data_IF_185815490728
#
_entry.id   IF_185815490728
#
_cell.length_a   1.000
_cell.length_b   1.000
_cell.length_c   1.000
_cell.angle_alpha   90.00
_cell.angle_beta   90.00
_cell.angle_gamma   90.00
#
_symmetry.space_group_name_H-M   'P 1'
#
loop_
_entity.id
_entity.type
_entity.pdbx_description
1 polymer ?
#
# COMPACT_ATOMS: atom_id res chain seq x y z
N UNK A 1 -51.89 -55.45 28.70
CA UNK A 1 -50.84 -55.62 27.82
C UNK A 1 -50.24 -55.16 26.97
N UNK A 2 -48.97 -54.55 26.97
CA UNK A 2 -48.09 -54.15 26.15
C UNK A 2 -48.45 -53.26 24.57
N UNK A 3 -47.57 -52.10 24.57
CA UNK A 3 -47.26 -51.62 23.71
C UNK A 3 -46.35 -52.17 22.41
N UNK A 4 -46.70 -51.88 21.65
CA UNK A 4 -45.52 -51.61 20.65
C UNK A 4 -45.72 -50.91 18.70
N UNK A 5 -46.14 -49.59 19.18
CA UNK A 5 -45.94 -48.93 18.08
C UNK A 5 -44.25 -48.51 17.32
N UNK A 6 -43.82 -49.03 16.43
CA UNK A 6 -43.18 -48.78 15.09
C UNK A 6 -42.71 -47.66 15.05
N UNK A 7 -41.61 -47.71 15.44
CA UNK A 7 -40.26 -45.89 15.26
C UNK A 7 -39.93 -46.09 14.13
N UNK A 8 -40.30 -45.08 13.27
CA UNK A 8 -40.30 -44.04 12.01
C UNK A 8 -38.58 -43.13 12.60
N UNK A 9 -37.51 -43.52 12.37
CA UNK A 9 -36.23 -43.13 12.43
C UNK A 9 -36.53 -41.81 10.99
N UNK A 10 -35.97 -40.69 11.67
CA UNK A 10 -36.56 -39.18 10.99
C UNK A 10 -34.73 -39.10 10.25
N UNK A 11 -35.06 -39.05 9.21
CA UNK A 11 -33.76 -38.74 8.01
C UNK A 11 -34.10 -37.44 8.32
N UNK A 12 -33.15 -36.85 9.35
CA UNK A 12 -32.91 -35.12 9.24
C UNK A 12 -31.85 -35.07 9.89
N UNK A 13 -30.38 -34.97 9.26
CA UNK A 13 -29.35 -34.33 9.47
C UNK A 13 -28.27 -34.22 8.75
N UNK A 14 -28.42 -33.87 7.96
CA UNK A 14 -27.66 -34.02 6.24
C UNK A 14 -27.45 -32.20 5.65
N UNK A 15 -28.36 -31.49 6.33
CA UNK A 15 -28.46 -29.98 5.19
C UNK A 15 -27.96 -28.33 6.36
N UNK A 16 -27.42 -28.74 7.57
CA UNK A 16 -26.55 -27.52 8.35
C UNK A 16 -25.33 -27.22 8.34
N UNK A 17 -24.53 -28.20 7.31
CA UNK A 17 -23.10 -27.87 7.58
C UNK A 17 -22.73 -27.50 6.04
N UNK A 18 -23.43 -27.16 5.04
CA UNK A 18 -23.23 -26.98 3.83
C UNK A 18 -23.54 -25.43 3.37
N UNK A 19 -24.31 -25.10 4.18
CA UNK A 19 -24.13 -23.08 4.70
C UNK A 19 -23.39 -22.76 4.85
N UNK A 20 -22.64 -23.15 6.02
CA UNK A 20 -21.04 -22.46 6.41
C UNK A 20 -19.86 -22.41 6.12
N UNK A 21 -19.57 -23.12 4.74
CA UNK A 21 -18.85 -22.89 3.60
C UNK A 21 -18.73 -21.77 2.77
N UNK A 22 -19.82 -21.23 2.41
CA UNK A 22 -20.21 -20.12 1.34
C UNK A 22 -20.09 -18.70 2.05
N UNK A 23 -19.85 -19.05 3.25
CA UNK A 23 -19.22 -17.53 3.76
C UNK A 23 -17.58 -17.55 3.32
N UNK A 24 -17.28 -17.31 2.24
CA UNK A 24 -16.32 -16.24 2.04
C UNK A 24 -16.59 -15.51 1.77
N UNK A 25 -16.36 -14.96 2.88
CA UNK A 25 -16.86 -13.19 3.34
C UNK A 25 -16.16 -12.74 1.61
N UNK A 26 -17.25 -11.88 0.40
CA UNK A 26 -16.30 -11.19 0.02
C UNK A 26 -16.14 -9.84 0.93
N UNK A 27 -15.03 -9.89 1.55
CA UNK A 27 -14.49 -8.71 2.52
C UNK A 27 -14.04 -7.76 1.69
N UNK A 28 -15.04 -7.06 1.19
CA UNK A 28 -13.95 -5.66 0.48
C UNK A 28 -13.50 -5.42 1.66
N UNK A 29 -11.96 -4.72 0.89
CA UNK A 29 -10.91 -5.01 2.08
C UNK A 29 -11.76 -3.43 2.98
N UNK A 30 -11.71 -3.85 4.30
CA UNK A 30 -11.77 -2.91 5.44
C UNK A 30 -11.52 -1.34 5.33
N UNK A 31 -10.13 -1.63 5.02
CA UNK A 31 -9.05 -0.44 4.55
C UNK A 31 -9.68 0.17 3.49
N UNK A 32 -9.67 0.15 2.23
CA UNK A 32 -10.65 1.15 1.15
C UNK A 32 -12.27 1.27 1.59
N UNK A 33 -12.91 0.85 1.82
CA UNK A 33 -14.25 1.22 2.34
C UNK A 33 -13.98 1.94 4.19
N UNK A 34 -13.18 1.88 4.85
CA UNK A 34 -13.07 2.58 5.76
C UNK A 34 -12.24 4.48 5.37
N UNK A 35 -11.72 4.33 4.53
CA UNK A 35 -11.19 5.49 3.73
C UNK A 35 -12.31 6.91 2.63
N UNK A 36 -13.19 5.43 2.61
CA UNK A 36 -14.15 6.27 1.57
C UNK A 36 -15.31 7.60 2.31
N UNK A 37 -15.64 6.66 3.44
CA UNK A 37 -16.27 7.48 4.40
C UNK A 37 -15.87 8.60 4.81
N UNK A 38 -14.56 8.75 5.46
CA UNK A 38 -13.52 9.60 5.79
C UNK A 38 -13.15 10.74 4.63
N UNK A 39 -12.74 10.32 3.53
CA UNK A 39 -12.05 11.34 2.52
C UNK A 39 -13.45 11.86 1.74
N UNK A 40 -14.99 11.21 1.77
CA UNK A 40 -16.15 12.20 1.85
C UNK A 40 -16.37 13.30 2.49
N UNK A 41 -15.99 13.43 3.92
CA UNK A 41 -16.19 13.93 5.12
C UNK A 41 -15.39 15.02 4.97
N UNK A 42 -13.95 14.66 5.25
CA UNK A 42 -12.94 15.69 4.90
C UNK A 42 -12.49 16.42 3.28
N UNK A 43 -12.80 15.98 2.66
CA UNK A 43 -12.25 16.48 1.02
C UNK A 43 -13.28 16.68 0.37
N UNK A 44 -14.65 16.24 0.33
CA UNK A 44 -15.67 16.15 -0.42
C UNK A 44 -15.67 15.29 -1.94
N UNK A 45 -16.65 15.67 -2.66
CA UNK A 45 -17.14 14.39 -3.51
C UNK A 45 -16.03 13.88 -4.50
N UNK A 46 -15.02 15.09 -5.18
CA UNK A 46 -14.04 14.99 -6.25
C UNK A 46 -13.48 13.54 -5.05
N UNK A 47 -12.71 13.67 -4.42
CA UNK A 47 -11.79 13.08 -3.29
C UNK A 47 -12.63 11.75 -2.87
N UNK A 48 -13.63 11.42 -2.72
CA UNK A 48 -14.38 10.13 -2.76
C UNK A 48 -14.65 9.56 -4.06
N UNK A 49 -15.10 9.81 -5.18
CA UNK A 49 -14.65 9.57 -6.50
C UNK A 49 -13.54 8.90 -6.87
N UNK A 50 -12.41 9.55 -6.02
CA UNK A 50 -10.52 8.83 -6.47
C UNK A 50 -10.78 7.47 -5.57
N UNK A 51 -11.04 7.59 -4.08
CA UNK A 51 -11.43 6.40 -3.48
C UNK A 51 -11.90 5.31 -3.84
N UNK A 52 -13.57 5.91 -4.75
CA UNK A 52 -14.25 4.66 -5.07
C UNK A 52 -13.34 4.12 -6.17
N UNK A 53 -12.88 4.53 -7.47
CA UNK A 53 -11.79 3.88 -8.47
C UNK A 53 -10.71 3.38 -7.57
N UNK A 54 -10.19 3.67 -6.67
CA UNK A 54 -9.36 2.51 -5.54
C UNK A 54 -9.75 1.58 -5.37
N UNK A 55 -11.59 1.56 -4.87
CA UNK A 55 -11.84 0.56 -4.50
C UNK A 55 -12.49 -0.33 -5.41
N UNK A 56 -12.90 -0.06 -6.55
CA UNK A 56 -12.77 -0.82 -8.16
C UNK A 56 -11.15 -1.65 -8.59
N UNK A 57 -10.13 -0.99 -7.90
CA UNK A 57 -9.14 -1.29 -8.55
C UNK A 57 -8.79 -2.57 -7.33
N UNK A 58 -9.28 -2.56 -6.01
CA UNK A 58 -8.79 -3.40 -5.24
C UNK A 58 -9.71 -4.75 -5.47
N UNK A 59 -10.53 -4.84 -5.86
CA UNK A 59 -11.93 -5.79 -6.25
C UNK A 59 -11.22 -6.57 -7.77
N UNK A 60 -10.61 -5.72 -8.56
CA UNK A 60 -10.01 -6.61 -9.39
C UNK A 60 -8.56 -7.31 -9.32
N UNK A 61 -7.82 -6.29 -8.43
CA UNK A 61 -7.01 -7.29 -7.89
C UNK A 61 -6.94 -8.10 -6.85
N UNK A 62 -7.89 -8.50 -6.18
CA UNK A 62 -7.80 -9.41 -4.94
C UNK A 62 -7.60 -11.18 -5.14
N UNK A 63 -7.80 -11.40 -6.32
CA UNK A 63 -7.59 -12.59 -7.03
C UNK A 63 -5.88 -12.18 -7.97
N UNK A 64 -5.75 -11.38 -8.12
CA UNK A 64 -4.20 -11.03 -9.09
C UNK A 64 -2.76 -11.98 -8.50
N UNK A 65 -2.22 -11.93 -9.65
CA UNK A 65 -0.90 -12.21 -9.36
C UNK A 65 -0.25 -11.00 -8.14
N UNK A 66 1.41 -11.13 -7.59
CA UNK A 66 2.05 -10.53 -6.98
C UNK A 66 2.13 -9.28 -8.07
N UNK A 67 2.83 -9.82 -9.66
CA UNK A 67 3.33 -8.67 -10.80
C UNK A 67 2.34 -7.71 -10.77
N UNK A 68 1.07 -8.36 -10.96
CA UNK A 68 0.09 -7.58 -11.53
C UNK A 68 -0.20 -6.60 -10.44
N UNK A 69 -0.76 -7.07 -9.49
CA UNK A 69 -1.06 -6.25 -8.11
C UNK A 69 0.27 -4.64 -8.18
N UNK A 70 1.29 -5.18 -8.06
CA UNK A 70 2.68 -4.14 -8.02
C UNK A 70 2.17 -3.30 -9.58
N UNK A 71 2.23 -3.51 -10.38
CA UNK A 71 2.31 -3.06 -12.30
C UNK A 71 0.88 -2.10 -11.39
N UNK A 72 -0.03 -2.08 -11.35
CA UNK A 72 -1.68 -2.06 -11.01
C UNK A 72 -1.86 -0.50 -10.10
N UNK A 73 -1.13 -0.96 -9.00
CA UNK A 73 -0.69 0.07 -7.94
C UNK A 73 0.23 0.78 -8.17
N UNK A 74 1.50 1.02 -8.91
CA UNK A 74 2.46 2.00 -9.57
C UNK A 74 1.56 2.73 -10.63
N UNK A 75 1.01 1.95 -11.43
CA UNK A 75 0.41 2.64 -12.33
C UNK A 75 -1.06 3.49 -11.60
N UNK A 76 -2.21 2.96 -11.17
CA UNK A 76 -3.46 3.86 -10.47
C UNK A 76 -2.56 5.02 -9.59
N UNK A 77 -1.94 4.94 -8.78
CA UNK A 77 -1.47 5.92 -7.99
C UNK A 77 -0.77 7.13 -8.54
N UNK A 78 0.47 6.93 -9.64
CA UNK A 78 0.94 7.38 -10.65
C UNK A 78 -0.44 8.46 -11.69
N UNK A 79 -1.44 7.64 -11.94
CA UNK A 79 -2.33 8.43 -13.10
C UNK A 79 -3.15 8.93 -11.89
N UNK A 80 -3.27 9.04 -10.35
CA UNK A 80 -4.31 9.79 -10.05
C UNK A 80 -3.88 10.31 -8.66
N UNK A 81 -2.43 10.97 -8.56
CA UNK A 81 -1.80 11.73 -7.28
C UNK A 81 -1.06 12.91 -8.42
N UNK A 82 -1.34 13.33 -8.22
CA UNK A 82 -0.28 14.75 -8.86
C UNK A 82 0.65 14.96 -7.86
N UNK A 83 1.72 15.36 -8.92
CA UNK A 83 3.13 15.67 -8.54
C UNK A 83 2.93 17.01 -8.06
N UNK A 84 2.72 17.84 -6.46
CA UNK A 84 2.84 19.01 -5.46
C UNK A 84 3.98 19.04 -5.08
N UNK A 85 4.59 19.88 -4.55
CA UNK A 85 5.42 19.80 -3.49
C UNK A 85 5.10 20.35 -2.37
N UNK A 86 5.41 20.09 -1.23
CA UNK A 86 4.47 20.15 -0.27
C UNK A 86 4.51 21.21 0.57
N UNK A 87 5.60 22.31 0.47
CA UNK A 87 4.94 23.76 0.43
C UNK A 87 4.15 24.20 -0.11
N UNK A 88 3.34 23.72 -1.30
CA UNK A 88 2.34 24.38 -2.09
C UNK A 88 1.26 23.57 -1.56
N UNK A 89 1.49 22.05 -1.27
CA UNK A 89 0.05 21.18 -0.63
C UNK A 89 -0.29 21.82 0.23
N UNK A 90 0.89 21.57 1.56
CA UNK A 90 0.88 21.36 3.02
C UNK A 90 1.28 22.68 3.71
N UNK A 91 1.39 23.21 3.17
CA UNK A 91 2.13 25.01 3.30
C UNK A 91 3.03 24.46 4.42
N UNK A 92 3.91 23.18 4.88
CA UNK A 92 5.06 23.11 5.06
C UNK A 92 5.87 22.42 4.18
N UNK A 93 7.36 22.40 4.35
CA UNK A 93 8.53 21.39 4.02
C UNK A 93 8.12 20.55 4.52
N UNK A 94 8.34 19.15 3.33
CA UNK A 94 8.39 17.80 3.82
C UNK A 94 7.77 17.08 4.86
N UNK A 95 6.52 17.06 4.15
CA UNK A 95 5.12 16.73 4.93
C UNK A 95 4.49 15.19 5.02
N UNK A 96 5.16 14.05 5.29
CA UNK A 96 4.80 13.07 4.72
C UNK A 96 3.12 12.30 4.81
N UNK A 97 2.81 12.61 3.86
CA UNK A 97 1.24 12.23 3.80
C UNK A 97 0.94 10.56 3.92
N UNK A 98 -0.55 10.65 4.49
CA UNK A 98 -0.74 9.18 4.60
C UNK A 98 -1.25 8.90 3.35
N UNK A 99 -1.91 7.96 2.95
CA UNK A 99 -2.44 7.10 1.56
C UNK A 99 -4.05 8.00 2.08
N UNK A 100 -4.39 8.24 3.11
CA UNK A 100 -6.02 8.61 2.92
C UNK A 100 -5.68 10.44 2.74
N UNK A 101 -5.17 10.92 3.23
CA UNK A 101 -4.37 12.59 2.49
C UNK A 101 -4.07 12.52 1.47
N UNK A 102 -3.26 11.47 0.62
CA UNK A 102 -2.61 11.81 -0.57
C UNK A 102 -3.63 11.40 -1.40
N UNK A 103 -4.69 10.74 -1.18
CA UNK A 103 -6.20 10.49 -2.15
C UNK A 103 -7.51 11.47 -1.79
N UNK A 104 -7.21 11.82 -0.66
CA UNK A 104 -7.85 12.85 -0.14
C UNK A 104 -7.46 13.76 -1.03
N UNK A 105 -6.31 14.62 -1.10
CA UNK A 105 -6.32 15.74 -1.87
C UNK A 105 -5.75 15.55 -3.43
N UNK A 106 -5.64 14.25 -3.96
CA UNK A 106 -5.93 14.03 -5.12
C UNK A 106 -4.27 14.94 -5.80
N UNK A 107 -3.08 14.40 -4.57
CA UNK A 107 -1.96 15.30 -4.85
C UNK A 107 -0.61 14.71 -3.43
N UNK A 108 0.51 15.00 -4.11
CA UNK A 108 2.11 14.53 -3.28
C UNK A 108 3.14 14.56 -4.02
N UNK A 109 4.20 14.51 -3.08
CA UNK A 109 4.84 14.53 -3.92
C UNK A 109 6.01 13.32 -3.81
N UNK A 110 7.32 13.16 -3.77
CA UNK A 110 7.72 11.71 -4.04
C UNK A 110 7.60 11.11 -2.95
N UNK A 111 7.53 11.24 -1.38
CA UNK A 111 7.41 10.30 -0.22
C UNK A 111 6.06 10.06 -0.41
N UNK A 112 5.13 10.55 -0.67
CA UNK A 112 3.30 10.30 -0.80
C UNK A 112 3.45 9.48 -1.61
N UNK A 113 3.49 9.24 -3.10
CA UNK A 113 3.53 8.05 -3.93
C UNK A 113 4.03 6.93 -3.24
N UNK A 114 5.29 6.72 -2.80
CA UNK A 114 5.50 5.81 -2.16
C UNK A 114 4.95 4.91 -0.68
N UNK A 115 4.84 5.75 -0.14
CA UNK A 115 3.79 5.82 1.04
C UNK A 115 2.61 4.93 0.81
N UNK A 116 1.76 5.89 -0.27
CA UNK A 116 0.44 5.27 -0.47
C UNK A 116 0.74 3.75 -1.25
N UNK A 117 1.92 3.64 -2.38
CA UNK A 117 2.13 2.45 -2.88
C UNK A 117 2.70 1.39 -2.37
N UNK A 118 3.20 1.46 -0.81
CA UNK A 118 3.97 0.74 0.06
C UNK A 118 2.32 0.25 0.53
N UNK A 119 1.41 1.32 1.31
CA UNK A 119 0.29 0.80 2.33
C UNK A 119 -0.58 -0.15 1.33
N UNK A 120 -0.67 0.30 -0.04
CA UNK A 120 -1.71 -0.24 -0.51
C UNK A 120 -1.15 -1.78 -1.25
N UNK A 121 -0.04 -1.82 -1.62
CA UNK A 121 0.13 -3.32 -1.57
C UNK A 121 -0.04 -3.72 -0.41
N UNK A 122 0.58 -3.74 0.82
CA UNK A 122 0.32 -4.56 1.73
C UNK A 122 -0.55 -4.85 2.34
N UNK A 123 -1.81 -4.26 2.31
CA UNK A 123 -3.01 -4.06 2.18
C UNK A 123 -3.74 -5.12 1.24
N UNK A 124 -3.38 -5.38 -0.34
CA UNK A 124 -2.84 -6.48 -0.94
C UNK A 124 -2.62 -7.24 -1.07
N UNK A 125 -1.81 -7.86 0.42
CA UNK A 125 -1.44 -9.18 1.13
C UNK A 125 0.32 -9.35 0.61
N UNK A 126 1.22 -8.30 0.07
CA UNK A 126 2.19 -8.35 -0.09
C UNK A 126 2.79 -8.91 0.63
N UNK A 127 3.50 -9.65 1.30
CA UNK A 127 4.39 -9.75 2.37
C UNK A 127 5.72 -8.42 1.98
N UNK A 128 5.27 -7.63 3.54
CA UNK A 128 5.94 -6.52 4.06
C UNK A 128 7.59 -6.65 3.93
N UNK A 129 8.27 -7.74 4.29
CA UNK A 129 9.71 -8.30 3.97
C UNK A 129 10.17 -7.94 2.41
N UNK A 130 9.26 -7.80 1.26
CA UNK A 130 9.38 -7.33 0.02
C UNK A 130 9.18 -6.26 -0.67
N UNK A 131 8.28 -5.03 0.80
CA UNK A 131 8.16 -4.12 0.01
C UNK A 131 9.33 -3.08 0.99
N UNK A 132 9.99 -2.39 0.78
CA UNK A 132 11.23 -1.16 1.40
C UNK A 132 10.76 0.29 0.79
N UNK A 133 10.48 0.82 1.39
CA UNK A 133 10.26 2.51 0.90
C UNK A 133 12.15 2.76 0.83
N UNK A 134 12.62 3.56 0.43
CA UNK A 134 13.71 3.56 -0.22
C UNK A 134 14.28 5.04 -0.50
N UNK A 135 14.98 5.85 0.29
CA UNK A 135 14.89 7.02 0.04
C UNK A 135 16.39 7.27 -0.55
N UNK A 136 16.93 7.95 -1.69
CA UNK A 136 17.85 8.25 -2.74
C UNK A 136 18.27 9.65 -2.79
N UNK A 137 19.24 9.48 -3.76
CA UNK A 137 19.76 10.82 -4.49
C UNK A 137 18.97 10.77 -6.14
N UNK A 138 18.28 10.91 -6.14
CA UNK A 138 18.00 11.50 -7.73
C UNK A 138 18.83 11.97 -8.79
N UNK A 139 19.21 11.99 -9.52
CA UNK A 139 20.10 12.78 -10.93
C UNK A 139 18.91 13.09 -11.92
N UNK A 140 18.34 14.45 -12.23
CA UNK A 140 17.23 14.74 -12.50
C UNK A 140 17.46 14.95 -14.23
N UNK A 141 16.71 14.95 -14.96
CA UNK A 141 17.12 15.48 -16.50
C UNK A 141 17.91 16.24 -16.95
N UNK A 142 17.71 17.55 -15.89
CA UNK A 142 18.35 18.73 -15.67
C UNK A 142 19.66 18.34 -15.45
N UNK A 143 20.73 17.06 -14.67
CA UNK A 143 21.60 17.11 -14.29
C UNK A 143 21.85 17.35 -12.54
N UNK A 144 20.71 18.27 -12.23
CA UNK A 144 20.96 18.44 -10.56
C UNK A 144 20.63 16.93 -9.77
N UNK A 145 21.01 16.76 -9.04
CA UNK A 145 20.65 15.81 -7.55
C UNK A 145 19.83 16.67 -6.80
N UNK A 146 18.79 15.96 -6.73
CA UNK A 146 17.90 16.26 -5.40
C UNK A 146 17.34 14.93 -4.20
N UNK A 147 16.92 15.18 -3.02
CA UNK A 147 16.70 14.04 -2.46
C UNK A 147 15.15 13.58 -3.61
N UNK A 148 15.18 12.22 -3.00
CA UNK A 148 14.05 11.82 -3.59
C UNK A 148 13.93 9.94 -2.53
N UNK A 149 12.57 10.03 -3.20
CA UNK A 149 11.99 8.65 -2.23
C UNK A 149 11.24 7.57 -3.68
N UNK A 150 11.40 6.18 -3.47
CA UNK A 150 10.91 4.85 -4.32
C UNK A 150 10.29 4.04 -3.64
N UNK A 151 9.49 3.66 -3.76
CA UNK A 151 8.93 2.22 -3.70
C UNK A 151 10.12 0.70 -3.83
N UNK A 152 10.56 0.07 -3.08
CA UNK A 152 11.08 -1.11 -3.76
C UNK A 152 10.52 -2.10 -3.21
N UNK A 153 10.47 -3.01 -4.57
CA UNK A 153 10.09 -4.67 -4.41
C UNK A 153 11.14 -5.76 -4.37
N UNK A 154 11.26 -6.75 -3.37
CA UNK A 154 11.99 -7.43 -3.67
C UNK A 154 11.64 -8.80 -3.66
N UNK A 155 11.76 -9.47 -4.63
CA UNK A 155 10.66 -10.94 -5.32
C UNK A 155 11.87 -12.01 -4.06
N UNK A 156 12.74 -11.61 -3.94
CA UNK A 156 13.89 -12.32 -2.72
C UNK A 156 14.29 -11.72 -1.95
N UNK A 157 14.76 -12.04 -0.97
CA UNK A 157 15.46 -10.97 0.08
C UNK A 157 17.23 -10.31 -0.34
N UNK A 158 17.31 -11.40 -1.53
CA UNK A 158 18.81 -10.90 -2.07
C UNK A 158 18.67 -11.12 -3.72
N UNK A 159 17.41 -10.57 -4.39
CA UNK A 159 16.97 -10.04 -6.10
C UNK A 159 17.57 -8.61 -5.89
N UNK A 160 17.90 -8.33 -7.30
CA UNK A 160 17.97 -7.01 -7.45
C UNK A 160 16.53 -6.23 -7.93
N UNK A 161 16.23 -5.08 -6.61
CA UNK A 161 14.93 -4.86 -6.24
C UNK A 161 14.26 -4.31 -7.47
N UNK A 162 13.12 -4.57 -7.91
CA UNK A 162 11.94 -3.33 -9.17
C UNK A 162 11.72 -2.26 -8.28
N UNK A 163 11.73 -1.16 -9.13
CA UNK A 163 11.79 0.27 -8.44
C UNK A 163 10.13 0.54 -8.94
N UNK A 164 9.20 0.88 -8.25
CA UNK A 164 8.37 2.10 -8.60
C UNK A 164 8.45 3.46 -7.60
N UNK A 165 8.21 3.93 -9.40
CA UNK A 165 8.33 5.30 -8.84
C UNK A 165 7.92 6.55 -9.64
N UNK A 166 7.71 7.17 -9.47
CA UNK A 166 6.59 8.81 -9.72
C UNK A 166 7.40 9.61 -10.69
N UNK A 167 8.72 10.12 -10.52
CA UNK A 167 9.59 10.14 -12.00
C UNK A 167 9.80 9.16 -13.41
N UNK A 168 9.93 7.85 -13.04
CA UNK A 168 9.87 7.05 -14.32
C UNK A 168 8.79 6.37 -14.11
N UNK A 169 7.64 6.52 -14.62
CA UNK A 169 6.62 5.15 -14.55
C UNK A 169 6.65 3.96 -14.90
N UNK A 170 7.67 3.37 -15.48
CA UNK A 170 8.37 2.22 -15.83
C UNK A 170 8.67 1.62 -14.79
N UNK A 171 8.30 0.41 -14.37
CA UNK A 171 9.03 -0.59 -13.34
C UNK A 171 9.80 -1.05 -13.64
N UNK A 172 11.24 -0.95 -12.98
CA UNK A 172 12.31 -0.83 -13.85
C UNK A 172 13.65 -1.64 -12.43
N UNK A 173 14.20 -2.83 -12.59
CA UNK A 173 15.32 -3.29 -11.57
C UNK A 173 16.60 -1.57 -11.15
N UNK A 174 16.34 -2.01 -10.43
CA UNK A 174 17.04 -1.39 -9.35
C UNK A 174 18.75 -0.61 -10.30
N UNK A 175 19.17 -1.77 -11.16
CA UNK A 175 20.23 -2.06 -11.71
C UNK A 175 20.37 -1.45 -13.26
N UNK A 176 19.06 -1.27 -13.63
CA UNK A 176 18.62 -0.21 -14.51
C UNK A 176 18.30 1.16 -14.30
N UNK A 177 18.30 1.58 -12.71
CA UNK A 177 17.59 2.93 -12.68
C UNK A 177 19.67 3.82 -12.01
N UNK A 178 20.37 3.95 -13.35
CA UNK A 178 21.16 4.73 -12.75
C UNK A 178 21.34 6.12 -12.25
N UNK A 179 20.31 6.58 -12.57
CA UNK A 179 19.74 8.35 -12.36
C UNK A 179 19.92 7.86 -10.67
N UNK A 180 19.52 7.31 -9.90
CA UNK A 180 19.19 6.71 -8.61
C UNK A 180 20.52 6.35 -7.57
N UNK A 181 20.08 6.98 -6.76
CA UNK A 181 21.68 6.78 -5.59
C UNK A 181 21.43 6.11 -4.66
N UNK A 182 20.89 5.05 -4.03
CA UNK A 182 20.15 4.82 -2.40
C UNK A 182 21.33 5.11 -1.28
N UNK A 183 20.49 6.01 -0.52
CA UNK A 183 21.22 5.86 0.98
C UNK A 183 20.67 5.29 1.65
N UNK A 184 19.36 5.05 2.28
CA UNK A 184 18.90 3.97 3.04
C UNK A 184 17.13 3.68 2.92
N UNK A 185 17.23 2.64 3.20
CA UNK A 185 16.18 1.97 2.71
C UNK A 185 15.24 1.56 4.55
N UNK A 186 13.65 1.25 4.19
CA UNK A 186 12.86 0.60 5.56
C UNK A 186 11.65 0.41 5.05
N UNK A 187 10.89 -0.46 6.13
CA UNK A 187 9.67 -1.08 6.29
C UNK A 187 9.64 -1.15 7.63
N UNK A 188 8.54 -1.67 8.46
CA UNK A 188 8.24 -1.34 9.29
C UNK A 188 8.90 -2.61 10.23
N UNK A 189 9.91 -3.70 9.59
CA UNK A 189 10.66 -4.77 10.10
C UNK A 189 12.06 -4.28 11.13
N UNK A 190 12.50 -3.13 10.16
CA UNK A 190 13.87 -2.45 9.91
C UNK A 190 14.17 -1.30 9.26
N UNK A 191 15.12 -0.54 9.30
CA UNK A 191 16.03 0.79 8.89
C UNK A 191 17.05 -0.44 8.33
N UNK A 192 17.64 -0.23 7.00
CA UNK A 192 18.86 -0.86 6.46
C UNK A 192 19.44 0.43 5.46
N UNK A 193 20.78 0.42 5.33
CA UNK A 193 21.93 1.34 4.61
C UNK A 193 22.51 0.64 3.62
N UNK A 194 22.05 1.57 2.56
CA UNK A 194 22.09 1.10 1.08
C UNK A 194 23.59 0.21 0.77
N UNK A 195 24.71 0.49 1.43
CA UNK A 195 26.14 -0.44 1.79
C UNK A 195 25.78 -1.82 2.21
N UNK A 196 24.93 -2.13 2.94
CA UNK A 196 24.68 -3.07 3.75
C UNK A 196 23.08 -3.51 4.08
N UNK A 197 22.50 -3.74 2.67
CA UNK A 197 20.88 -3.95 2.91
C UNK A 197 20.26 -4.70 3.77
N UNK A 198 21.28 -5.95 3.73
CA UNK A 198 20.92 -7.24 4.43
C UNK A 198 21.25 -6.76 6.28
N UNK A 199 21.66 -5.95 6.50
CA UNK A 199 21.96 -5.36 7.55
C UNK A 199 21.21 -4.36 8.64
N UNK A 200 20.49 -4.60 9.53
CA UNK A 200 19.55 -3.54 10.10
C UNK A 200 20.45 -2.93 11.00
N UNK A 201 19.90 -1.44 9.91
CA UNK A 201 21.02 -0.53 10.79
C UNK A 201 20.16 0.16 12.09
N UNK A 202 18.88 0.12 12.13
CA UNK A 202 18.04 0.45 13.44
C UNK A 202 16.50 0.11 13.53
N UNK A 203 15.96 0.87 14.13
CA UNK A 203 14.30 1.32 13.83
C UNK A 203 13.73 1.84 12.70
N UNK A 204 12.81 1.50 11.89
CA UNK A 204 11.84 2.52 11.35
C UNK A 204 11.03 3.71 12.11
N UNK A 205 11.01 3.49 13.58
CA UNK A 205 10.66 4.58 14.40
C UNK A 205 11.18 5.81 15.04
N UNK A 206 12.50 5.46 14.48
CA UNK A 206 13.52 6.44 14.43
C UNK A 206 13.58 7.61 13.58
N UNK A 207 12.91 7.12 12.28
CA UNK A 207 12.11 8.34 11.17
C UNK A 207 11.27 8.94 11.53
N UNK A 208 11.15 9.81 12.53
CA UNK A 208 9.82 10.79 12.83
C UNK A 208 8.69 10.83 11.82
N UNK A 209 8.85 11.07 10.94
CA UNK A 209 7.85 11.45 9.76
C UNK A 209 7.38 10.21 9.93
N UNK A 210 7.54 8.99 9.44
CA UNK A 210 7.10 7.89 8.84
C UNK A 210 6.28 7.39 10.71
N UNK A 211 6.46 7.71 11.53
CA UNK A 211 5.59 8.07 12.82
C UNK A 211 4.85 8.12 13.05
N UNK A 212 5.04 9.53 12.53
CA UNK A 212 3.33 10.71 12.33
C UNK A 212 2.25 9.97 11.04
N UNK A 213 3.22 9.40 10.19
CA UNK A 213 2.33 8.82 9.13
C UNK A 213 1.60 7.51 9.95
N UNK A 214 2.16 6.77 10.41
CA UNK A 214 1.77 5.72 11.03
C UNK A 214 0.35 6.03 12.36
N UNK A 215 0.55 7.11 12.71
CA UNK A 215 -0.11 8.03 14.07
C UNK A 215 -1.47 8.64 13.58
N UNK A 216 -1.37 8.97 12.27
CA UNK A 216 -2.56 9.60 11.50
C UNK A 216 -3.54 8.63 10.92
N UNK A 217 -2.24 7.43 10.27
CA UNK A 217 -3.18 6.34 9.91
C UNK A 217 -3.81 5.74 11.19
N UNK A 218 -3.37 5.18 12.45
CA UNK A 218 -3.84 5.12 13.29
C UNK A 218 -5.13 5.40 14.02
N UNK A 219 -5.10 6.92 14.07
CA UNK A 219 -6.49 7.72 14.45
C UNK A 219 -7.04 7.73 13.21
N UNK A 220 -7.10 7.76 11.50
CA UNK A 220 -8.01 7.23 11.04
C UNK A 220 -8.65 5.82 10.69
N UNK A 221 -7.90 5.05 11.78
CA UNK A 221 -8.26 3.55 11.63
C UNK A 221 -7.83 2.75 10.65
N UNK A 222 -7.44 2.82 9.78
CA UNK A 222 -6.56 2.34 8.65
C UNK A 222 -5.00 1.25 9.16
N UNK A 223 -4.45 1.68 10.24
CA UNK A 223 -3.30 0.70 10.74
C UNK A 223 -3.85 -0.05 12.06
#
# INVERSE_FOLDING_TARGET
MRRHSPSFISIAAGFCLSLCLLWSQILADDYVLAMLEKVRQRYGEEAYQNVMRLNELYSQLANASEMTKIGMVNDFTNQHVLFVDDINLWGVDDYWASPLETFGKGAGDCEDFSIAKYTLLKKLGIPQDKLRLTYVRARMPSGNIRPHMVLAYYAMPTSDPLILDNLNFEILPASRRGDLFPVFSFNEKGLFVANNPNMRAGSPNNISKWRDVLTRMRQDGLE
#
